data_IF_849756785459
#
_entry.id   IF_849756785459
#
_cell.length_a   1.000
_cell.length_b   1.000
_cell.length_c   1.000
_cell.angle_alpha   90.00
_cell.angle_beta   90.00
_cell.angle_gamma   90.00
#
_symmetry.space_group_name_H-M   'P 1'
#
loop_
_entity.id
_entity.type
_entity.pdbx_description
1 polymer ?
#
# COMPACT_ATOMS: atom_id res chain seq x y z
N UNK A 1 -3.97 20.16 -16.10
CA UNK A 1 -2.98 20.08 -14.71
C UNK A 1 -2.79 21.70 -14.60
N UNK A 2 -3.16 22.27 -13.37
CA UNK A 2 -2.96 23.47 -12.52
C UNK A 2 -2.12 23.57 -11.94
N UNK A 3 -1.13 24.31 -11.60
CA UNK A 3 -0.26 24.62 -10.79
C UNK A 3 -0.44 24.56 -9.49
N UNK A 4 -1.72 24.19 -9.01
CA UNK A 4 -1.92 24.06 -7.46
C UNK A 4 -2.05 22.36 -7.26
N UNK A 5 -2.26 21.71 -8.13
CA UNK A 5 -2.24 20.46 -8.36
C UNK A 5 -0.93 20.04 -8.02
N UNK A 6 -0.01 20.17 -9.11
CA UNK A 6 1.16 20.07 -9.26
C UNK A 6 1.98 20.41 -8.13
N UNK A 7 1.69 21.56 -6.97
CA UNK A 7 2.65 21.96 -5.64
C UNK A 7 2.26 21.04 -4.76
N UNK A 8 0.86 20.59 -5.13
CA UNK A 8 0.20 19.46 -3.88
C UNK A 8 0.65 18.22 -3.82
N UNK A 9 0.71 17.91 -5.49
CA UNK A 9 1.62 16.12 -5.48
C UNK A 9 3.22 16.41 -4.97
N UNK A 10 3.88 17.22 -5.45
CA UNK A 10 5.33 17.83 -4.87
C UNK A 10 5.48 17.40 -3.45
N UNK A 11 4.48 18.44 -2.83
CA UNK A 11 4.64 18.49 -1.23
C UNK A 11 4.05 17.15 -0.82
N UNK A 12 3.11 16.51 -0.94
CA UNK A 12 2.94 14.96 -0.55
C UNK A 12 4.48 14.14 -0.95
N UNK A 13 5.03 14.35 -1.90
CA UNK A 13 6.20 13.29 -1.95
C UNK A 13 7.47 13.98 -0.97
N UNK A 14 7.69 15.09 -1.24
CA UNK A 14 8.52 15.77 -0.40
C UNK A 14 8.29 15.74 0.98
N UNK A 15 7.38 15.70 1.93
CA UNK A 15 7.16 14.97 3.36
C UNK A 15 7.44 13.74 3.34
N UNK A 16 7.02 13.18 2.37
CA UNK A 16 6.72 11.17 2.21
C UNK A 16 5.82 10.85 3.40
N UNK A 17 5.93 9.25 3.22
CA UNK A 17 4.13 8.32 4.14
C UNK A 17 4.97 8.97 5.39
N UNK A 18 6.25 8.36 6.36
CA UNK A 18 6.02 8.83 7.15
C UNK A 18 5.49 10.24 8.28
N UNK A 19 6.04 10.98 7.40
CA UNK A 19 5.58 12.31 8.04
C UNK A 19 4.13 12.40 8.16
N UNK A 20 3.98 11.91 6.98
CA UNK A 20 1.83 12.02 6.91
C UNK A 20 1.28 11.25 7.42
N UNK A 21 1.92 9.97 7.99
CA UNK A 21 1.19 8.58 7.75
C UNK A 21 1.69 7.50 9.25
N UNK A 22 2.91 8.05 9.29
CA UNK A 22 3.35 7.27 10.54
C UNK A 22 3.29 7.64 11.93
N UNK A 23 3.77 7.01 13.15
CA UNK A 23 3.43 7.05 14.49
C UNK A 23 4.09 8.46 15.02
N UNK A 24 4.84 8.98 14.65
CA UNK A 24 4.94 10.75 14.47
C UNK A 24 4.70 11.87 13.81
N UNK A 25 3.89 11.39 13.12
CA UNK A 25 3.01 12.16 11.78
C UNK A 25 3.04 13.57 12.73
N UNK A 26 3.36 14.48 11.33
CA UNK A 26 3.26 15.94 11.62
C UNK A 26 1.86 16.45 11.22
N UNK A 27 1.12 16.79 12.55
CA UNK A 27 -0.26 17.49 13.08
C UNK A 27 0.12 18.46 12.03
N UNK A 28 0.80 19.76 12.10
CA UNK A 28 0.65 20.67 11.56
C UNK A 28 0.66 20.52 10.23
N UNK A 29 1.44 19.89 9.23
CA UNK A 29 1.53 19.45 7.97
C UNK A 29 -0.19 19.18 7.70
N UNK A 30 -0.48 17.89 8.22
CA UNK A 30 -1.54 17.37 7.96
C UNK A 30 -2.82 18.41 7.49
N UNK A 31 -2.80 19.17 9.17
CA UNK A 31 -3.16 20.24 8.86
C UNK A 31 -3.73 21.13 8.21
N UNK A 32 -2.31 21.70 8.00
CA UNK A 32 -2.29 22.41 6.77
C UNK A 32 -2.60 22.05 5.17
N UNK A 33 -2.38 20.63 5.07
CA UNK A 33 -2.67 20.26 3.55
C UNK A 33 -4.72 20.48 3.94
N UNK A 34 -5.06 19.83 5.07
CA UNK A 34 -6.64 20.00 5.09
C UNK A 34 -7.12 20.92 4.81
N UNK A 35 -6.39 22.07 5.22
CA UNK A 35 -6.92 23.49 5.48
C UNK A 35 -7.51 24.22 3.38
N UNK A 36 -6.78 23.40 2.30
CA UNK A 36 -6.98 24.01 1.68
C UNK A 36 -7.53 24.15 1.00
N UNK A 37 -8.10 25.12 -0.04
CA UNK A 37 -9.65 25.05 -0.63
C UNK A 37 -9.43 23.97 -1.79
N UNK A 38 -10.33 23.29 -1.79
CA UNK A 38 -10.23 22.45 -3.07
C UNK A 38 -9.85 20.92 -2.48
N UNK A 39 -8.90 20.72 -1.60
CA UNK A 39 -8.00 19.87 -1.36
C UNK A 39 -8.23 18.36 -1.71
N UNK A 40 -9.62 18.03 -1.61
CA UNK A 40 -10.39 16.99 -1.66
C UNK A 40 -10.77 16.97 -3.69
N UNK A 41 -11.28 17.46 -3.97
CA UNK A 41 -10.95 17.60 -5.30
C UNK A 41 -9.81 17.50 -6.54
N UNK A 42 -8.96 18.26 -5.53
CA UNK A 42 -7.33 18.13 -6.27
C UNK A 42 -6.75 16.80 -5.77
N UNK A 43 -6.60 16.14 -4.86
CA UNK A 43 -6.48 14.82 -4.57
C UNK A 43 -6.67 13.51 -5.80
N UNK A 44 -8.27 13.58 -5.54
CA UNK A 44 -8.67 13.28 -6.61
C UNK A 44 -8.67 12.78 -8.02
N UNK A 45 -8.00 14.30 -8.57
CA UNK A 45 -7.05 14.63 -9.78
C UNK A 45 -5.87 14.17 -10.16
N UNK A 46 -4.98 14.06 -8.97
CA UNK A 46 -3.41 13.73 -8.40
C UNK A 46 -3.86 12.08 -8.75
N UNK A 47 -4.65 11.29 -7.88
CA UNK A 47 -5.26 9.84 -7.99
C UNK A 47 -4.82 9.44 -9.46
N UNK A 48 -5.96 10.20 -10.13
CA UNK A 48 -6.56 9.83 -11.70
C UNK A 48 -5.51 10.45 -13.02
N UNK A 49 -4.90 10.98 -12.59
CA UNK A 49 -3.75 11.76 -13.64
C UNK A 49 -2.34 10.81 -14.10
N UNK A 50 -2.92 10.12 -14.99
CA UNK A 50 -1.70 9.26 -15.44
C UNK A 50 -0.50 9.80 -15.50
N UNK A 51 -0.02 10.79 -15.67
CA UNK A 51 1.16 11.61 -15.59
C UNK A 51 1.36 12.31 -14.48
N UNK A 52 1.05 11.71 -13.59
CA UNK A 52 1.73 11.98 -11.70
C UNK A 52 2.38 10.98 -11.42
N UNK A 53 3.63 10.96 -10.94
CA UNK A 53 4.26 9.69 -10.06
C UNK A 53 3.24 8.72 -9.39
N UNK A 54 3.66 7.64 -9.17
CA UNK A 54 2.95 6.57 -8.26
C UNK A 54 2.64 6.70 -7.24
N UNK A 55 4.26 7.20 -6.42
CA UNK A 55 4.10 7.93 -5.30
C UNK A 55 3.76 9.12 -4.55
N UNK A 56 3.20 10.01 -5.53
CA UNK A 56 2.57 11.20 -4.89
C UNK A 56 1.12 10.62 -5.27
N UNK A 57 0.31 9.71 -6.41
CA UNK A 57 -1.18 8.75 -6.40
C UNK A 57 -1.59 7.70 -4.95
N UNK A 58 -0.15 7.22 -4.94
CA UNK A 58 -0.53 6.81 -3.52
C UNK A 58 -0.75 7.34 -2.18
N UNK A 59 0.42 8.61 -1.94
CA UNK A 59 0.12 9.13 -1.46
C UNK A 59 -1.19 10.55 -1.07
N UNK A 60 -1.61 10.93 -2.60
CA UNK A 60 -2.92 11.56 -2.26
C UNK A 60 -4.17 10.93 -2.09
N UNK A 61 -4.13 9.33 -2.35
CA UNK A 61 -5.03 8.25 -1.98
C UNK A 61 -5.04 8.14 -0.56
N UNK A 62 -3.93 7.96 0.41
CA UNK A 62 -3.78 7.67 1.71
C UNK A 62 -4.08 8.82 2.63
N UNK A 63 -4.01 10.13 1.93
CA UNK A 63 -4.16 11.19 2.30
C UNK A 63 -6.15 11.43 2.46
N UNK A 64 -6.55 11.10 0.86
CA UNK A 64 -8.06 11.69 1.21
C UNK A 64 -8.43 10.47 1.70
N UNK A 65 -8.24 9.20 1.60
CA UNK A 65 -9.22 8.42 2.49
C UNK A 65 -9.05 8.44 4.23
N UNK A 66 -7.71 8.93 4.65
CA UNK A 66 -7.24 8.96 5.96
C UNK A 66 -8.00 10.36 6.51
N UNK A 67 -8.00 11.62 6.10
CA UNK A 67 -8.01 12.72 6.38
C UNK A 67 -9.14 13.62 5.93
N UNK A 68 -9.67 13.31 4.06
CA UNK A 68 -10.46 14.41 4.00
C UNK A 68 -11.71 13.64 3.24
N UNK A 69 -12.18 12.64 2.69
CA UNK A 69 -13.02 12.72 1.87
C UNK A 69 -13.36 10.69 1.98
N UNK A 70 -13.72 9.77 2.62
CA UNK A 70 -13.81 8.58 2.63
C UNK A 70 -14.76 7.93 1.05
N UNK A 71 -15.69 8.75 1.04
CA UNK A 71 -16.53 8.40 -0.22
C UNK A 71 -16.07 9.34 -1.33
N UNK A 72 -15.35 10.26 -1.47
CA UNK A 72 -14.18 10.66 -2.69
C UNK A 72 -13.78 9.56 -2.84
N UNK A 73 -13.00 9.28 -2.00
CA UNK A 73 -11.65 8.04 -1.83
C UNK A 73 -12.57 6.82 -2.78
N UNK A 74 -13.38 6.93 -3.25
CA UNK A 74 -14.18 5.34 -3.18
C UNK A 74 -14.78 5.78 -4.79
N UNK A 75 -14.71 7.34 -5.41
CA UNK A 75 -15.14 7.75 -6.83
C UNK A 75 -13.88 7.50 -7.13
N UNK A 76 -12.82 7.42 -7.21
CA UNK A 76 -11.14 7.68 -7.88
C UNK A 76 -11.54 6.36 -9.01
N UNK A 77 -10.54 6.67 -9.86
CA UNK A 77 -10.33 5.40 -11.03
C UNK A 77 -9.75 4.50 -10.13
N UNK A 78 -10.59 2.91 -10.48
CA UNK A 78 -10.10 2.09 -9.72
C UNK A 78 -8.66 1.55 -10.32
N UNK A 79 -8.24 1.31 -11.45
CA UNK A 79 -7.08 0.85 -11.92
C UNK A 79 -5.99 2.15 -11.54
N UNK A 80 -6.16 3.07 -11.20
CA UNK A 80 -5.54 4.21 -10.77
C UNK A 80 -4.75 4.22 -9.42
N UNK A 81 -5.83 3.52 -8.48
CA UNK A 81 -6.02 3.16 -7.54
C UNK A 81 -5.22 1.70 -7.15
N UNK A 82 -5.63 0.60 -7.58
CA UNK A 82 -5.09 -0.40 -7.51
C UNK A 82 -3.61 -0.44 -7.93
N UNK A 83 -2.96 0.18 -9.54
CA UNK A 83 -1.54 0.30 -9.48
C UNK A 83 -1.18 1.01 -8.70
N UNK A 84 -1.54 2.32 -7.99
CA UNK A 84 -0.56 3.12 -6.77
C UNK A 84 -0.44 2.76 -5.66
N UNK A 85 -1.31 1.76 -5.55
CA UNK A 85 -1.07 0.54 -4.26
C UNK A 85 0.30 -0.71 -4.67
N UNK A 86 -0.07 -0.99 -5.60
CA UNK A 86 1.39 -1.88 -6.09
C UNK A 86 2.57 -1.45 -5.96
N UNK A 87 2.37 -0.32 -6.68
CA UNK A 87 3.47 0.58 -7.05
C UNK A 87 3.99 0.88 -5.47
N UNK A 88 3.05 1.09 -4.41
CA UNK A 88 3.74 1.33 -3.49
C UNK A 88 4.58 0.17 -2.63
N UNK A 89 3.80 -0.89 -2.89
CA UNK A 89 4.19 -1.85 -2.06
C UNK A 89 6.22 -2.14 -3.21
N UNK A 90 6.02 -2.38 -4.25
CA UNK A 90 6.93 -2.95 -5.03
C UNK A 90 7.76 -1.87 -4.86
N UNK A 91 7.88 -0.93 -4.60
CA UNK A 91 9.00 0.30 -4.64
C UNK A 91 8.80 1.01 -2.84
N UNK A 92 8.38 -0.23 -2.09
CA UNK A 92 8.37 0.25 -0.62
C UNK A 92 8.12 1.93 -0.46
N UNK A 93 7.47 2.68 -0.92
CA UNK A 93 6.92 3.83 -0.63
C UNK A 93 7.10 4.31 0.86
N UNK A 94 6.40 3.09 1.72
CA UNK A 94 5.85 3.58 3.21
C UNK A 94 7.08 3.30 3.51
N UNK A 95 8.71 2.88 3.02
CA UNK A 95 9.89 2.56 3.83
C UNK A 95 9.64 1.00 4.86
N UNK A 96 8.29 0.96 5.16
CA UNK A 96 8.30 -0.15 5.69
C UNK A 96 7.36 -1.31 5.44
N UNK A 97 7.55 -2.42 5.47
CA UNK A 97 6.87 -3.61 5.41
C UNK A 97 5.68 -3.75 6.05
N UNK A 98 6.01 -3.77 7.43
CA UNK A 98 4.53 -3.70 8.36
C UNK A 98 3.03 -2.90 8.33
N UNK A 99 3.48 -2.04 7.52
CA UNK A 99 2.44 -1.38 6.63
C UNK A 99 1.35 -2.33 6.05
N UNK A 100 2.23 -3.13 5.51
CA UNK A 100 1.29 -4.18 4.50
C UNK A 100 0.96 -5.43 5.00
N UNK A 101 1.60 -5.47 6.03
CA UNK A 101 1.63 -7.40 6.67
C UNK A 101 2.64 -7.71 7.91
N UNK A 102 2.31 -8.69 8.14
CA UNK A 102 3.97 -9.11 9.26
C UNK A 102 4.31 -8.44 10.42
N UNK A 103 3.69 -7.93 11.11
CA UNK A 103 3.90 -7.11 11.99
C UNK A 103 3.87 -7.76 13.39
N UNK A 104 2.73 -8.75 13.80
CA UNK A 104 2.89 -9.93 14.81
C UNK A 104 2.99 -11.44 14.31
N UNK A 105 2.67 -11.71 13.03
CA UNK A 105 3.60 -12.80 12.28
C UNK A 105 2.47 -12.80 11.17
N UNK A 106 3.17 -14.62 10.59
CA UNK A 106 2.34 -14.73 8.95
C UNK A 106 1.56 -14.19 8.53
N UNK A 107 0.15 -14.31 9.46
CA UNK A 107 -0.65 -14.21 8.95
C UNK A 107 -1.58 -12.78 9.06
N UNK A 108 -0.97 -12.13 10.11
CA UNK A 108 -1.20 -10.22 10.14
C UNK A 108 -0.96 -9.27 8.87
N UNK A 109 -2.52 -8.58 8.89
CA UNK A 109 -2.57 -7.73 7.88
C UNK A 109 -2.24 -6.44 8.12
N UNK A 110 -1.73 -5.49 7.78
CA UNK A 110 -1.47 -3.89 8.22
C UNK A 110 -2.14 -3.04 7.98
N UNK A 111 -2.03 -2.20 8.06
CA UNK A 111 -3.23 -0.95 7.39
C UNK A 111 -2.61 -1.00 6.08
N UNK A 112 -2.44 -1.03 5.13
CA UNK A 112 -2.56 -0.95 3.88
C UNK A 112 -2.80 -1.77 3.65
N UNK A 113 -2.59 -3.38 3.33
CA UNK A 113 -3.43 -4.50 3.13
C UNK A 113 -4.63 -4.45 3.78
N UNK A 114 -5.01 -4.28 4.84
CA UNK A 114 -6.80 -4.12 5.26
C UNK A 114 -7.27 -3.27 4.34
N UNK A 115 -6.82 -2.13 4.16
CA UNK A 115 -7.89 -1.03 3.14
C UNK A 115 -7.01 -1.79 1.77
N UNK A 116 -6.76 -2.36 1.59
CA UNK A 116 -7.10 -2.77 -0.05
C UNK A 116 -7.99 -3.80 -0.10
N UNK A 117 -7.97 -4.70 1.05
CA UNK A 117 -9.03 -5.88 1.22
C UNK A 117 -10.45 -5.44 0.88
N UNK A 118 -10.23 -4.11 1.74
CA UNK A 118 -11.73 -3.40 2.17
C UNK A 118 -12.54 -3.02 0.53
N UNK A 119 -11.75 -2.42 -0.31
CA UNK A 119 -11.99 -2.29 -1.89
C UNK A 119 -12.84 -3.86 -2.55
N UNK A 120 -12.50 -5.07 -1.51
CA UNK A 120 -13.19 -6.44 -2.02
C UNK A 120 -12.97 -6.96 -3.37
N UNK A 121 -13.05 -8.39 -3.55
CA UNK A 121 -12.22 -9.15 -4.39
C UNK A 121 -11.85 -8.98 -5.69
N UNK A 122 -12.74 -8.07 -6.32
CA UNK A 122 -12.36 -7.56 -7.61
C UNK A 122 -11.20 -6.74 -8.05
N UNK A 123 -10.99 -5.69 -7.04
CA UNK A 123 -10.01 -5.14 -6.56
C UNK A 123 -8.09 -5.42 -6.16
N UNK A 124 -8.63 -6.82 -5.43
CA UNK A 124 -7.03 -7.04 -5.65
C UNK A 124 -6.71 -8.25 -6.41
N UNK A 125 -7.34 -7.58 -7.73
CA UNK A 125 -6.73 -8.43 -9.34
C UNK A 125 -5.35 -7.90 -9.62
N UNK A 126 -5.48 -6.74 -9.82
CA UNK A 126 -3.81 -5.97 -9.58
C UNK A 126 -2.55 -6.66 -8.69
N UNK A 127 -2.76 -6.71 -8.03
CA UNK A 127 -1.98 -7.82 -6.77
C UNK A 127 -1.23 -9.02 -7.30
N UNK A 128 -2.50 -9.72 -8.13
CA UNK A 128 -2.32 -10.73 -9.26
C UNK A 128 -0.73 -11.01 -9.34
N UNK A 129 -0.56 -9.97 -9.85
CA UNK A 129 0.43 -9.06 -11.14
C UNK A 129 1.83 -9.09 -10.43
N UNK A 130 1.73 -9.47 -8.95
CA UNK A 130 2.85 -9.44 -8.18
C UNK A 130 3.15 -10.64 -7.46
N UNK A 131 2.22 -11.64 -7.98
CA UNK A 131 3.15 -12.67 -7.23
C UNK A 131 3.86 -13.56 -7.73
N UNK A 132 4.42 -13.23 -8.77
CA UNK A 132 5.95 -13.68 -9.31
C UNK A 132 7.08 -12.54 -8.67
N UNK A 133 7.06 -11.55 -8.14
CA UNK A 133 8.48 -10.44 -8.22
C UNK A 133 8.73 -11.14 -6.24
N UNK A 134 10.26 -11.14 -6.59
CA UNK A 134 11.02 -11.91 -5.79
C UNK A 134 11.69 -10.42 -5.45
N UNK A 135 11.38 -9.15 -5.65
CA UNK A 135 11.66 -7.89 -4.93
C UNK A 135 11.63 -7.99 -3.15
N UNK A 136 13.08 -7.71 -2.59
CA UNK A 136 12.39 -7.69 -1.00
C UNK A 136 11.85 -6.09 -0.82
N UNK A 137 11.48 -6.35 0.39
CA UNK A 137 10.22 -5.24 1.07
C UNK A 137 11.24 -5.32 2.42
N UNK A 138 11.65 -3.33 2.73
CA UNK A 138 12.30 -3.51 4.04
C UNK A 138 11.16 -3.39 4.97
N UNK A 139 11.88 -4.17 6.08
CA UNK A 139 11.38 -4.18 7.43
C UNK A 139 12.23 -3.49 8.54
N UNK A 140 11.25 -2.51 8.74
CA UNK A 140 11.93 -1.27 9.93
C UNK A 140 11.83 -1.54 11.37
N UNK A 141 11.22 -2.57 11.98
CA UNK A 141 10.68 -2.90 13.24
C UNK A 141 11.72 -4.11 13.77
N UNK A 142 12.59 -4.37 13.39
CA UNK A 142 13.24 -5.72 13.51
C UNK A 142 14.84 -5.02 14.41
N UNK A 143 14.58 -4.39 15.60
CA UNK A 143 15.58 -3.92 16.50
C UNK A 143 15.60 -4.81 17.73
N UNK A 144 14.57 -5.71 17.47
CA UNK A 144 14.66 -6.71 18.90
C UNK A 144 14.71 -8.02 18.30
N UNK A 145 14.66 -8.32 16.86
CA UNK A 145 15.08 -9.38 16.39
C UNK A 145 16.78 -9.49 15.59
N UNK A 146 17.73 -10.32 16.02
CA UNK A 146 19.07 -10.66 15.33
C UNK A 146 18.78 -10.36 13.97
N UNK A 147 19.44 -9.63 13.25
CA UNK A 147 19.68 -9.10 11.61
C UNK A 147 19.28 -10.61 11.23
N UNK A 148 19.74 -11.52 11.85
CA UNK A 148 19.55 -13.09 10.89
C UNK A 148 18.11 -13.52 10.77
N UNK A 149 17.15 -12.80 11.89
CA UNK A 149 15.79 -13.49 12.06
C UNK A 149 14.86 -12.76 11.35
N UNK A 150 15.15 -11.37 10.69
CA UNK A 150 14.14 -10.52 9.87
C UNK A 150 13.89 -11.67 8.77
N UNK A 151 12.52 -11.73 8.13
CA UNK A 151 12.04 -12.92 7.24
C UNK A 151 12.13 -11.62 6.36
N UNK A 152 13.05 -12.49 5.38
CA UNK A 152 12.88 -11.62 4.03
C UNK A 152 11.29 -11.68 2.86
N UNK A 153 10.80 -11.53 3.42
CA UNK A 153 9.64 -11.57 3.29
C UNK A 153 9.74 -10.57 1.77
N UNK A 154 9.17 -11.22 0.47
CA UNK A 154 9.35 -10.46 -0.91
C UNK A 154 8.19 -10.22 -1.18
N UNK A 155 7.88 -9.19 -2.54
CA UNK A 155 6.71 -8.43 -3.07
C UNK A 155 5.64 -9.33 -3.07
N UNK A 156 5.82 -10.87 -4.05
CA UNK A 156 5.30 -12.22 -3.73
C UNK A 156 3.97 -12.32 -2.72
N UNK A 157 4.81 -12.63 -1.58
CA UNK A 157 4.62 -12.80 -0.57
C UNK A 157 3.52 -11.44 0.51
N UNK A 158 3.73 -10.40 -0.03
CA UNK A 158 2.16 -9.52 0.78
C UNK A 158 1.01 -9.73 -0.46
N UNK A 159 1.71 -9.51 -1.94
CA UNK A 159 0.54 -9.65 -2.49
C UNK A 159 -0.12 -11.02 -2.69
N UNK A 160 0.15 -12.44 -2.07
CA UNK A 160 -0.35 -13.66 -1.97
C UNK A 160 -1.35 -13.05 -0.79
N UNK A 161 -0.71 -12.86 0.62
CA UNK A 161 -1.54 -12.67 1.74
C UNK A 161 -2.61 -11.80 1.39
N UNK A 162 -2.26 -10.63 0.65
CA UNK A 162 -3.61 -9.68 0.31
C UNK A 162 -4.76 -10.20 -0.68
N UNK A 163 -4.11 -10.70 -1.38
CA UNK A 163 -5.05 -11.46 -2.52
C UNK A 163 -6.06 -12.88 -1.56
N UNK A 164 -5.18 -13.91 -0.89
CA UNK A 164 -5.93 -14.79 -0.17
C UNK A 164 -6.72 -14.25 0.48
N UNK A 165 -6.43 -13.16 1.22
CA UNK A 165 -7.79 -12.38 2.67
C UNK A 165 -8.85 -12.11 1.52
N UNK A 166 -8.52 -11.23 0.43
CA UNK A 166 -9.55 -10.89 -0.26
C UNK A 166 -10.60 -11.55 -0.33
N UNK A 167 -10.64 -12.68 -1.11
CA UNK A 167 -11.29 -13.90 -1.47
C UNK A 167 -11.52 -14.81 -0.27
N UNK A 168 -11.74 -14.61 0.97
CA UNK A 168 -11.81 -15.07 2.13
C UNK A 168 -10.73 -16.64 2.43
N UNK A 169 -9.92 -17.06 1.49
CA UNK A 169 -9.40 -17.34 1.62
C UNK A 169 -7.98 -17.52 2.90
N UNK A 170 -7.50 -18.69 3.42
CA UNK A 170 -5.99 -18.81 4.00
C UNK A 170 -4.94 -19.49 3.44
N UNK A 171 -3.92 -18.39 3.75
CA UNK A 171 -2.75 -19.15 3.29
C UNK A 171 -1.62 -19.45 4.15
N UNK A 172 -0.49 -20.16 4.59
CA UNK A 172 0.73 -20.25 4.77
C UNK A 172 1.97 -19.71 4.47
N UNK A 173 2.10 -18.73 5.39
CA UNK A 173 3.89 -18.08 4.82
C UNK A 173 4.46 -18.11 5.67
N UNK A 174 4.47 -18.56 7.13
CA UNK A 174 5.41 -19.35 8.21
C UNK A 174 6.70 -19.27 7.58
N UNK A 175 6.82 -20.48 6.68
CA UNK A 175 7.92 -21.32 6.31
C UNK A 175 8.87 -20.32 5.50
N UNK A 176 9.89 -21.06 5.38
CA UNK A 176 10.78 -21.23 4.39
C UNK A 176 10.55 -20.11 2.61
N UNK A 177 11.31 -19.43 1.74
CA UNK A 177 11.11 -18.66 1.13
C UNK A 177 10.24 -20.04 -0.12
N UNK A 178 11.08 -21.09 0.03
CA UNK A 178 10.55 -22.30 -1.02
C UNK A 178 9.45 -22.76 -0.69
N UNK A 179 9.04 -22.81 0.95
CA UNK A 179 7.85 -23.30 1.59
C UNK A 179 6.60 -21.97 0.66
N UNK A 180 6.64 -20.77 1.22
CA UNK A 180 6.02 -19.61 0.58
C UNK A 180 5.66 -19.55 -0.49
N UNK A 181 6.52 -20.15 -1.32
CA UNK A 181 6.35 -20.21 -3.57
C UNK A 181 5.67 -21.40 -3.43
N UNK A 182 5.64 -22.59 -2.80
CA UNK A 182 4.87 -23.49 -2.83
C UNK A 182 3.21 -22.75 -2.61
N UNK A 183 3.00 -22.41 -1.48
CA UNK A 183 1.50 -22.24 -0.87
C UNK A 183 0.84 -21.12 -1.69
N UNK A 184 2.05 -19.97 -2.51
CA UNK A 184 1.78 -19.06 -3.64
C UNK A 184 1.34 -19.80 -4.89
N UNK A 185 1.83 -20.92 -5.07
CA UNK A 185 1.43 -21.66 -6.19
C UNK A 185 -0.04 -22.33 -6.55
N UNK A 186 -0.15 -23.14 -4.68
CA UNK A 186 -1.22 -23.49 -4.73
C UNK A 186 -2.41 -22.66 -4.44
N UNK A 187 -2.24 -21.39 -3.94
CA UNK A 187 -3.16 -20.04 -4.16
C UNK A 187 -3.41 -19.87 -5.16
N UNK A 188 -2.73 -19.68 -6.29
CA UNK A 188 -2.75 -19.58 -7.80
C UNK A 188 -3.80 -20.74 -8.83
N UNK A 189 -3.76 -21.97 -8.08
CA UNK A 189 -4.32 -23.04 -8.91
C UNK A 189 -5.94 -22.82 -8.02
N UNK A 190 -6.03 -22.49 -6.95
CA UNK A 190 -7.28 -22.26 -6.61
C UNK A 190 -8.54 -21.39 -6.90
N UNK A 191 -7.53 -20.40 -7.58
CA UNK A 191 -8.23 -19.09 -8.39
C UNK A 191 -8.38 -18.96 -9.57
N UNK A 192 -8.26 -20.08 -10.16
CA UNK A 192 -8.61 -20.90 -11.27
C UNK A 192 -9.77 -21.54 -11.67
#
# INVERSE_FOLDING_TARGET
MSESMNGLAKRLTEDGYAALFGDSADQSLIESIKGEPNVGRELQDIINDRSISWQARFLASEFLFRYVDMIAHQSCDRESLEESYLQALRHNYTGNGVDWAFEDGPNDIGVLGRMVISWGEDHVEAFRSALDDDSHVGMSFFWRIPPHFNPPYRVKDFAALIVARAHGLEIDLAGSPEDRDMAIAQLEQTMK
#
